data_IF_666153475220
#
_entry.id   IF_666153475220
#
_cell.length_a   1.000
_cell.length_b   1.000
_cell.length_c   1.000
_cell.angle_alpha   90.00
_cell.angle_beta   90.00
_cell.angle_gamma   90.00
#
_symmetry.space_group_name_H-M   'P 1'
#
loop_
_entity.id
_entity.type
_entity.pdbx_description
1 polymer ?
#
# COMPACT_ATOMS: atom_id res chain seq x y z
N UNK A 1 -27.38 35.18 -22.75
CA UNK A 1 -28.42 35.00 -22.18
C UNK A 1 -29.78 34.97 -23.28
N UNK A 2 -29.84 36.09 -23.39
CA UNK A 2 -30.95 36.87 -23.99
C UNK A 2 -31.75 36.46 -25.39
N UNK A 3 -30.95 35.78 -26.16
CA UNK A 3 -31.31 35.40 -27.25
C UNK A 3 -31.56 33.56 -27.61
N UNK A 4 -31.81 33.16 -26.13
CA UNK A 4 -31.66 31.81 -25.69
C UNK A 4 -33.36 31.41 -25.54
N UNK A 5 -34.00 32.67 -25.34
CA UNK A 5 -34.78 32.49 -24.96
C UNK A 5 -36.11 32.33 -25.86
N UNK A 6 -35.95 32.81 -26.54
CA UNK A 6 -36.76 32.84 -27.92
C UNK A 6 -37.66 31.63 -28.80
N UNK A 7 -36.52 30.36 -28.65
CA UNK A 7 -36.60 29.57 -29.30
C UNK A 7 -37.32 28.41 -28.88
N UNK A 8 -37.49 28.94 -27.36
CA UNK A 8 -38.11 28.12 -26.66
C UNK A 8 -39.99 28.05 -26.93
N UNK A 9 -40.14 28.93 -27.95
CA UNK A 9 -42.06 28.73 -27.94
C UNK A 9 -42.39 27.32 -29.09
N UNK A 10 -41.58 27.30 -29.60
CA UNK A 10 -41.75 25.96 -30.77
C UNK A 10 -42.01 24.48 -30.76
N UNK A 11 -41.06 24.18 -29.17
CA UNK A 11 -41.57 22.65 -28.76
C UNK A 11 -41.08 22.25 -27.62
N UNK A 12 -42.27 22.37 -26.66
CA UNK A 12 -42.05 21.90 -24.71
C UNK A 12 -41.57 20.64 -25.02
N UNK A 13 -41.59 19.71 -25.69
CA UNK A 13 -40.99 18.16 -25.20
C UNK A 13 -39.73 18.16 -25.48
N UNK A 14 -38.90 18.89 -26.76
CA UNK A 14 -37.99 18.29 -26.97
C UNK A 14 -36.63 19.23 -26.53
N UNK A 15 -37.33 20.42 -25.45
CA UNK A 15 -36.31 21.56 -24.58
C UNK A 15 -36.54 20.67 -23.00
N UNK A 16 -37.31 20.40 -23.13
CA UNK A 16 -37.31 19.67 -21.69
C UNK A 16 -36.42 18.47 -21.39
N UNK A 17 -35.93 17.58 -22.18
CA UNK A 17 -35.16 16.30 -22.71
C UNK A 17 -33.83 17.09 -22.52
N UNK A 18 -33.77 18.07 -22.86
CA UNK A 18 -32.09 18.70 -23.40
C UNK A 18 -31.60 19.44 -22.03
N UNK A 19 -33.17 19.77 -21.25
CA UNK A 19 -32.80 20.70 -19.98
C UNK A 19 -32.40 19.46 -18.74
N UNK A 20 -32.93 18.41 -19.11
CA UNK A 20 -32.77 17.43 -17.92
C UNK A 20 -31.84 16.29 -18.05
N UNK A 21 -31.28 16.23 -19.26
CA UNK A 21 -29.99 15.37 -19.86
C UNK A 21 -28.69 16.53 -19.25
N UNK A 22 -29.00 17.80 -19.18
CA UNK A 22 -28.14 18.76 -19.15
C UNK A 22 -27.98 18.57 -17.23
N UNK A 23 -28.87 18.88 -16.43
CA UNK A 23 -29.53 18.62 -15.50
C UNK A 23 -28.20 17.34 -15.03
N UNK A 24 -29.30 16.27 -15.08
CA UNK A 24 -28.28 14.81 -15.37
C UNK A 24 -27.05 15.20 -15.20
N UNK A 25 -26.20 15.67 -16.36
CA UNK A 25 -24.99 15.70 -16.66
C UNK A 25 -24.05 16.47 -15.26
N UNK A 26 -24.24 17.81 -14.74
CA UNK A 26 -24.40 18.48 -13.89
C UNK A 26 -23.94 18.17 -12.61
N UNK A 27 -24.94 17.25 -12.22
CA UNK A 27 -25.40 16.32 -10.80
C UNK A 27 -24.08 15.49 -11.00
N UNK A 28 -23.89 14.53 -12.16
CA UNK A 28 -23.11 13.63 -12.46
C UNK A 28 -21.72 13.88 -12.09
N UNK A 29 -21.22 15.26 -12.78
CA UNK A 29 -19.75 15.98 -12.62
C UNK A 29 -19.66 16.67 -11.18
N UNK A 30 -20.53 17.00 -10.77
CA UNK A 30 -20.56 17.13 -9.49
C UNK A 30 -20.38 16.48 -8.26
N UNK A 31 -20.92 15.10 -8.94
CA UNK A 31 -20.82 13.69 -7.64
C UNK A 31 -19.44 13.66 -8.27
N UNK A 32 -18.92 13.14 -9.62
CA UNK A 32 -17.60 13.31 -9.55
C UNK A 32 -16.81 13.63 -8.96
N UNK A 33 -17.19 15.17 -8.73
CA UNK A 33 -15.44 15.91 -8.41
C UNK A 33 -15.84 15.88 -7.05
N UNK A 34 -16.86 15.40 -6.36
CA UNK A 34 -16.88 15.68 -4.98
C UNK A 34 -16.16 14.19 -4.49
N UNK A 35 -16.36 12.76 -5.10
CA UNK A 35 -15.68 11.70 -5.00
C UNK A 35 -14.29 11.96 -5.37
N UNK A 36 -13.90 12.65 -6.11
CA UNK A 36 -12.66 13.07 -6.58
C UNK A 36 -11.95 13.85 -5.29
N UNK A 37 -12.45 14.58 -5.32
CA UNK A 37 -11.99 15.62 -3.91
C UNK A 37 -11.76 14.99 -2.64
N UNK A 38 -12.89 14.24 -2.77
CA UNK A 38 -12.96 13.36 -0.93
C UNK A 38 -11.95 11.65 -1.57
N UNK A 39 -11.67 11.97 -2.35
CA UNK A 39 -10.15 10.72 -2.58
C UNK A 39 -9.09 11.28 -2.32
N UNK A 40 -8.84 12.47 -3.17
CA UNK A 40 -7.81 13.77 -3.17
C UNK A 40 -7.33 13.59 -1.26
N UNK A 41 -8.16 14.41 -0.53
CA UNK A 41 -8.39 14.19 0.95
C UNK A 41 -8.16 13.15 1.63
N UNK A 42 -8.43 12.00 1.21
CA UNK A 42 -8.11 10.87 1.84
C UNK A 42 -6.54 10.47 1.25
N UNK A 43 -6.14 10.60 0.39
CA UNK A 43 -4.69 10.60 0.22
C UNK A 43 -4.11 11.11 0.06
N UNK A 44 -4.48 12.66 0.97
CA UNK A 44 -3.30 13.55 1.50
C UNK A 44 -3.56 13.37 2.75
N UNK A 45 -4.68 12.54 3.61
CA UNK A 45 -4.27 12.40 5.31
C UNK A 45 -4.18 10.69 5.53
N UNK A 46 -3.68 9.75 4.90
CA UNK A 46 -3.65 8.55 5.04
C UNK A 46 -1.86 8.20 4.81
N UNK A 47 -0.81 8.98 5.96
CA UNK A 47 0.39 8.55 5.73
C UNK A 47 0.59 6.55 5.28
N UNK A 48 1.42 5.74 5.12
CA UNK A 48 1.71 4.72 4.81
C UNK A 48 2.60 4.55 6.14
N UNK A 49 2.74 3.89 7.07
CA UNK A 49 3.55 3.20 8.23
C UNK A 49 3.93 1.85 8.24
N UNK A 50 4.94 1.33 8.08
CA UNK A 50 5.66 0.21 7.95
C UNK A 50 6.21 -0.41 9.19
N UNK A 51 5.84 -1.21 9.80
CA UNK A 51 6.05 -1.39 11.00
C UNK A 51 7.19 -2.97 10.94
N UNK A 52 8.30 -3.47 11.11
CA UNK A 52 9.03 -4.42 11.03
C UNK A 52 9.42 -4.86 12.21
N UNK A 53 9.06 -5.82 12.79
CA UNK A 53 8.92 -7.11 14.04
C UNK A 53 9.22 -8.43 14.25
N UNK A 54 10.08 -8.64 14.45
CA UNK A 54 11.10 -9.30 14.47
C UNK A 54 11.82 -10.18 15.63
N UNK A 55 12.36 -10.80 15.74
CA UNK A 55 13.46 -11.74 16.87
C UNK A 55 14.78 -11.25 16.21
N UNK A 56 15.56 -10.65 17.46
CA UNK A 56 17.12 -9.95 17.43
C UNK A 56 16.73 -8.62 16.24
N UNK A 57 17.79 -8.30 15.87
CA UNK A 57 17.86 -7.32 15.55
C UNK A 57 17.11 -7.15 14.16
N UNK A 58 17.23 -8.24 13.41
CA UNK A 58 16.89 -8.05 12.07
C UNK A 58 15.64 -7.72 11.52
N UNK A 59 14.50 -6.99 12.17
CA UNK A 59 14.00 -5.76 12.20
C UNK A 59 15.36 -4.40 11.79
N UNK A 60 16.07 -3.88 12.69
CA UNK A 60 16.92 -3.14 12.36
C UNK A 60 17.64 -3.20 11.29
N UNK A 61 18.37 -4.53 11.17
CA UNK A 61 19.04 -5.12 9.88
C UNK A 61 18.47 -4.78 8.46
N UNK A 62 17.18 -4.94 8.04
CA UNK A 62 16.20 -4.96 7.51
C UNK A 62 15.85 -3.13 6.80
N UNK A 63 15.68 -2.71 8.02
CA UNK A 63 15.17 -1.36 8.09
C UNK A 63 16.54 -0.78 7.64
N UNK A 64 18.18 -0.74 8.12
CA UNK A 64 19.46 -0.43 7.73
C UNK A 64 19.31 -0.78 6.17
N UNK A 65 18.88 -1.99 5.93
CA UNK A 65 19.52 -2.55 4.06
C UNK A 65 18.46 -1.27 3.14
N UNK A 66 17.06 -1.57 3.84
CA UNK A 66 16.15 -0.02 2.97
C UNK A 66 16.94 1.44 2.64
N UNK A 67 17.18 1.72 3.90
CA UNK A 67 17.68 3.19 4.01
C UNK A 67 19.28 2.98 3.04
N UNK A 68 19.63 2.33 2.94
CA UNK A 68 20.80 2.00 2.15
C UNK A 68 20.55 2.38 0.69
N UNK A 69 19.32 1.54 0.04
CA UNK A 69 18.56 1.51 -0.92
C UNK A 69 18.07 2.59 -1.54
N UNK A 70 16.72 3.08 -0.58
CA UNK A 70 15.98 4.22 -0.43
C UNK A 70 16.12 5.69 -0.19
N UNK A 71 17.44 5.51 0.81
CA UNK A 71 17.79 6.63 1.24
C UNK A 71 16.82 6.83 2.75
N UNK A 72 16.65 8.08 3.26
CA UNK A 72 15.70 8.16 5.07
C UNK A 72 14.87 7.98 4.47
N UNK A 73 13.67 7.25 5.22
CA UNK A 73 12.50 6.79 4.76
C UNK A 73 11.72 6.78 6.11
N UNK A 74 11.25 7.84 6.40
CA UNK A 74 10.19 8.47 7.61
C UNK A 74 9.07 7.01 8.11
N UNK A 75 8.70 6.71 7.37
CA UNK A 75 7.53 5.26 7.07
C UNK A 75 7.89 4.17 7.19
N UNK A 76 9.18 3.79 8.04
CA UNK A 76 9.91 2.60 7.99
C UNK A 76 9.67 2.84 9.89
N UNK A 77 9.25 2.02 10.85
CA UNK A 77 10.23 1.49 12.52
C UNK A 77 10.26 0.47 12.71
N UNK A 78 11.26 0.04 12.84
CA UNK A 78 11.94 -1.47 13.46
C UNK A 78 11.60 -1.45 15.14
N UNK A 79 11.41 -2.92 14.87
CA UNK A 79 11.41 -3.56 16.53
C UNK A 79 12.15 -5.04 16.72
N UNK A 80 13.20 -5.01 17.02
CA UNK A 80 14.09 -5.90 16.92
C UNK A 80 13.53 -6.38 18.69
N UNK A 81 13.47 -7.82 18.61
CA UNK A 81 13.27 -8.61 19.94
C UNK A 81 14.10 -8.31 21.29
N UNK A 82 15.65 -8.47 20.96
CA UNK A 82 16.61 -7.65 21.38
C UNK A 82 16.29 -6.78 22.17
N UNK A 83 16.13 -6.29 21.99
CA UNK A 83 15.91 -4.55 22.63
C UNK A 83 14.54 -4.74 23.30
N UNK A 84 14.01 -5.51 23.74
CA UNK A 84 13.08 -5.66 24.74
C UNK A 84 13.09 -7.02 25.21
N UNK A 85 12.46 -6.71 26.63
CA UNK A 85 12.78 -8.21 27.57
C UNK A 85 11.88 -9.12 27.34
N UNK A 86 10.91 -8.91 26.47
CA UNK A 86 10.17 -10.19 26.11
C UNK A 86 8.94 -9.72 24.80
N UNK A 87 8.54 -10.88 24.33
CA UNK A 87 7.52 -10.11 23.01
C UNK A 87 6.40 -9.08 23.37
N UNK A 88 5.94 -9.46 24.52
CA UNK A 88 5.05 -8.72 25.26
C UNK A 88 4.99 -7.12 25.42
N UNK A 89 6.67 -6.99 25.90
CA UNK A 89 6.89 -5.71 26.02
C UNK A 89 6.84 -4.94 24.41
N UNK A 90 7.61 -5.77 23.39
CA UNK A 90 7.54 -5.55 21.93
C UNK A 90 6.19 -5.07 21.91
N UNK A 91 4.76 -6.14 21.85
CA UNK A 91 3.68 -5.64 21.17
C UNK A 91 3.25 -4.10 22.27
N UNK A 92 3.67 -3.88 23.88
CA UNK A 92 3.02 -2.82 23.92
C UNK A 92 4.29 -1.64 23.17
N UNK A 93 5.22 -1.70 22.61
CA UNK A 93 5.97 -0.42 21.83
C UNK A 93 5.02 -0.13 20.89
N UNK A 94 4.61 -1.43 20.10
CA UNK A 94 4.08 -1.26 18.67
C UNK A 94 2.88 -1.26 19.25
N UNK A 95 2.07 -1.15 19.88
CA UNK A 95 0.74 -0.48 20.23
C UNK A 95 0.59 1.05 20.38
N UNK A 96 1.83 1.34 20.86
CA UNK A 96 2.12 2.78 21.39
C UNK A 96 2.03 3.52 19.78
N UNK A 97 3.35 3.09 19.18
CA UNK A 97 2.96 3.20 17.90
C UNK A 97 2.20 3.70 16.74
N UNK A 98 1.15 2.22 16.99
CA UNK A 98 0.29 2.23 16.13
C UNK A 98 -0.91 2.88 16.71
N UNK A 99 -1.09 3.07 18.28
CA UNK A 99 -2.16 4.30 18.70
C UNK A 99 -1.48 5.47 18.05
N UNK A 100 -0.70 6.03 18.07
CA UNK A 100 -0.33 7.57 17.55
C UNK A 100 -0.50 7.84 16.43
N UNK A 101 -0.76 6.81 15.34
CA UNK A 101 -0.64 6.83 13.77
C UNK A 101 -1.99 6.78 13.60
N UNK A 102 -3.06 8.18 14.18
CA UNK A 102 -4.55 8.00 14.15
C UNK A 102 -5.08 7.91 12.86
N UNK A 103 -4.65 8.72 11.41
CA UNK A 103 -5.01 8.23 10.45
C UNK A 103 -4.06 7.24 9.06
N UNK A 104 -3.35 6.75 9.69
CA UNK A 104 -2.01 6.05 8.89
C UNK A 104 -2.91 4.57 8.55
N UNK A 105 -2.42 4.12 7.48
CA UNK A 105 -2.71 3.00 6.56
C UNK A 105 -1.01 2.12 7.60
N UNK A 106 -1.59 1.14 8.19
CA UNK A 106 -0.36 0.33 9.46
C UNK A 106 0.00 -1.02 8.56
N UNK A 107 0.85 -1.15 8.09
CA UNK A 107 1.46 -2.52 7.46
C UNK A 107 2.18 -2.96 8.28
N UNK A 108 2.11 -3.95 9.33
CA UNK A 108 2.86 -5.17 10.49
C UNK A 108 3.61 -6.30 9.39
N UNK A 109 4.89 -5.55 9.04
CA UNK A 109 5.75 -6.89 8.52
C UNK A 109 6.33 -7.51 9.73
N UNK A 110 5.91 -9.20 9.94
CA UNK A 110 7.03 -9.62 10.95
C UNK A 110 7.62 -10.77 10.14
N UNK A 111 9.17 -11.13 10.84
CA UNK A 111 9.77 -11.86 10.03
C UNK A 111 9.33 -13.55 9.66
N UNK A 112 8.85 -14.13 10.51
CA UNK A 112 7.99 -15.68 10.61
C UNK A 112 6.88 -15.70 10.80
N UNK A 113 5.86 -16.45 10.28
CA UNK A 113 4.82 -16.99 10.61
C UNK A 113 4.86 -17.83 11.76
N UNK A 114 4.36 -18.04 12.65
CA UNK A 114 3.78 -18.66 14.09
C UNK A 114 4.38 -18.60 15.01
N UNK A 115 5.62 -17.02 14.25
CA UNK A 115 6.96 -16.86 15.70
C UNK A 115 5.74 -16.38 17.36
N UNK A 116 7.16 -16.56 18.44
CA UNK A 116 6.48 -15.22 19.29
C UNK A 116 5.96 -13.77 18.99
N UNK A 117 7.02 -13.15 17.94
CA UNK A 117 6.58 -11.82 17.91
C UNK A 117 5.11 -11.83 16.90
N UNK A 118 5.30 -12.62 16.09
CA UNK A 118 3.95 -12.53 14.92
C UNK A 118 2.99 -12.68 15.55
N UNK A 119 3.22 -13.96 17.01
CA UNK A 119 1.89 -14.04 17.33
C UNK A 119 1.22 -13.12 18.52
N UNK A 120 1.63 -12.28 18.70
CA UNK A 120 1.87 -11.29 19.49
C UNK A 120 1.39 -9.92 18.84
N UNK A 121 1.81 -9.71 17.47
CA UNK A 121 1.27 -9.01 16.84
C UNK A 121 -0.14 -8.63 15.80
N UNK A 122 -1.03 -10.07 16.09
CA UNK A 122 -1.81 -10.69 15.92
C UNK A 122 -2.85 -9.82 16.53
N UNK A 123 -2.27 -9.57 18.26
CA UNK A 123 -3.47 -9.11 18.88
C UNK A 123 -4.04 -7.46 18.37
N UNK A 124 -2.99 -6.69 17.87
CA UNK A 124 -3.40 -5.53 17.26
C UNK A 124 -4.29 -5.36 15.83
N UNK A 125 -4.54 -6.79 15.67
CA UNK A 125 -5.72 -6.43 14.08
C UNK A 125 -7.48 -6.11 15.24
N UNK A 126 -6.89 -6.32 16.41
CA UNK A 126 -8.41 -5.94 17.44
C UNK A 126 -8.36 -4.08 17.76
N UNK A 127 -7.15 -3.49 17.67
CA UNK A 127 -6.97 -2.30 17.89
C UNK A 127 -7.58 -1.52 16.72
N UNK A 128 -7.31 -1.52 15.37
CA UNK A 128 -7.98 -0.79 13.98
C UNK A 128 -8.17 -1.51 12.95
N UNK A 129 -9.05 -1.04 12.57
CA UNK A 129 -9.79 -2.07 11.26
C UNK A 129 -8.32 -1.82 10.04
N UNK A 130 -8.14 -0.92 10.01
CA UNK A 130 -6.65 -0.51 9.14
C UNK A 130 -5.45 -1.27 9.30
N UNK A 131 -5.23 -1.91 10.12
CA UNK A 131 -3.94 -2.75 10.80
C UNK A 131 -3.78 -4.51 9.39
N UNK A 132 -3.00 -4.56 8.79
CA UNK A 132 -2.46 -5.49 7.80
C UNK A 132 -1.48 -6.12 8.78
N UNK A 133 -0.81 -7.31 8.54
CA UNK A 133 0.01 -8.50 9.05
C UNK A 133 0.42 -9.01 8.16
N UNK A 134 1.77 -8.95 7.70
CA UNK A 134 2.41 -9.49 6.39
C UNK A 134 3.55 -10.22 7.36
N UNK A 135 3.93 -11.56 7.09
CA UNK A 135 5.06 -12.57 7.45
C UNK A 135 5.74 -13.20 6.49
N UNK A 136 6.82 -13.45 6.88
CA UNK A 136 7.84 -13.84 5.68
C UNK A 136 8.91 -12.87 5.18
N UNK A 137 9.28 -11.76 6.14
CA UNK A 137 9.70 -10.39 5.93
C UNK A 137 11.37 -10.95 4.54
N UNK A 138 11.20 -10.09 3.96
CA UNK A 138 12.61 -10.03 2.94
C UNK A 138 12.51 -8.67 2.50
N UNK A 139 13.97 -8.42 2.24
CA UNK A 139 13.84 -7.12 1.22
C UNK A 139 13.28 -6.39 0.34
N UNK A 140 12.82 -7.46 -0.41
CA UNK A 140 12.45 -6.80 -1.90
C UNK A 140 10.98 -6.90 -1.85
N UNK A 141 10.03 -7.38 -0.72
CA UNK A 141 8.58 -7.25 -0.22
C UNK A 141 8.64 -5.99 0.54
N UNK A 142 9.91 -5.45 1.50
CA UNK A 142 9.82 -4.00 2.12
C UNK A 142 9.83 -3.00 1.26
N UNK A 143 11.07 -3.42 0.08
CA UNK A 143 10.81 -1.81 -1.01
C UNK A 143 9.76 -1.69 -1.57
N UNK A 144 9.04 -2.72 -2.27
CA UNK A 144 7.82 -2.96 -2.70
C UNK A 144 6.91 -1.80 -2.03
N UNK A 145 6.71 -2.66 -0.79
CA UNK A 145 5.84 -1.96 -0.06
C UNK A 145 6.26 -0.40 0.36
N UNK A 146 7.52 0.05 0.01
CA UNK A 146 7.91 1.01 0.41
C UNK A 146 7.46 2.25 -0.67
N UNK A 147 7.44 1.34 -1.89
CA UNK A 147 7.39 2.20 -3.28
C UNK A 147 5.87 2.38 -4.08
N UNK A 148 4.96 0.96 -3.42
CA UNK A 148 3.69 1.10 -3.77
C UNK A 148 3.01 2.05 -3.66
N UNK A 149 2.61 2.45 -4.37
CA UNK A 149 0.79 3.42 -4.33
C UNK A 149 -0.11 2.25 -3.86
N UNK A 150 -0.54 1.48 -2.95
CA UNK A 150 -1.42 0.42 -2.64
C UNK A 150 -2.58 1.80 -2.31
N UNK A 151 -4.12 0.91 -2.66
CA UNK A 151 -5.14 1.27 -2.20
C UNK A 151 -5.75 0.19 -1.52
N UNK A 152 -5.36 0.44 -0.28
CA UNK A 152 -6.46 0.05 0.87
C UNK A 152 -7.59 -0.20 0.91
N UNK A 153 -8.61 -0.12 -0.37
CA UNK A 153 -9.63 -0.36 -0.79
C UNK A 153 -9.36 -1.39 -1.83
N UNK A 154 -8.47 -1.58 -2.46
CA UNK A 154 -8.52 -2.53 -3.57
C UNK A 154 -7.88 -4.01 -2.79
N UNK A 155 -8.76 -4.91 -3.31
CA UNK A 155 -8.95 -6.12 -2.31
C UNK A 155 -7.76 -6.95 -3.17
N UNK A 156 -6.83 -6.97 -4.37
CA UNK A 156 -5.80 -7.34 -4.95
C UNK A 156 -4.42 -6.78 -5.00
N UNK A 157 -4.40 -5.25 -4.31
CA UNK A 157 -3.47 -4.28 -4.00
C UNK A 157 -2.53 -5.10 -2.98
N UNK A 158 -2.88 -6.13 -1.72
CA UNK A 158 -1.72 -6.47 -0.84
C UNK A 158 -1.18 -7.64 -1.73
N UNK A 159 -2.33 -8.89 -2.51
CA UNK A 159 -1.76 -10.05 -2.80
C UNK A 159 -0.12 -9.72 -4.14
N UNK A 160 -0.97 -8.41 -4.93
CA UNK A 160 0.06 -8.79 -5.88
C UNK A 160 1.29 -8.16 -5.29
N UNK A 161 1.73 -7.02 -4.19
CA UNK A 161 2.74 -6.93 -3.42
C UNK A 161 3.66 -8.22 -2.75
N UNK A 162 2.87 -9.06 -2.50
CA UNK A 162 3.42 -10.38 -2.07
C UNK A 162 3.91 -11.25 -2.79
N UNK A 163 3.15 -11.52 -4.05
CA UNK A 163 3.47 -11.94 -5.60
C UNK A 163 4.70 -11.31 -5.93
N UNK A 164 4.55 -10.40 -5.73
CA UNK A 164 6.15 -9.27 -6.34
C UNK A 164 7.47 -9.92 -4.96
N UNK A 165 7.43 -9.74 -4.08
CA UNK A 165 8.03 -9.90 -3.10
C UNK A 165 8.14 -11.96 -2.64
N UNK A 166 7.29 -12.81 -3.41
CA UNK A 166 7.87 -14.05 -3.84
C UNK A 166 8.53 -14.31 -4.84
N UNK A 167 8.48 -13.59 -5.62
CA UNK A 167 9.04 -13.76 -7.34
C UNK A 167 10.23 -13.45 -7.31
N UNK A 168 11.66 -12.51 -6.31
CA UNK A 168 12.36 -11.91 -5.57
C UNK A 168 13.36 -13.03 -5.13
N UNK A 169 12.14 -13.61 -4.93
CA UNK A 169 13.60 -15.20 -4.19
C UNK A 169 13.67 -16.40 -4.87
N UNK A 170 14.51 -15.81 -5.77
CA UNK A 170 15.18 -17.09 -6.97
C UNK A 170 16.44 -17.77 -6.57
N UNK A 171 16.55 -19.31 -6.81
CA UNK A 171 17.86 -19.75 -6.34
C UNK A 171 18.31 -19.61 -8.09
N UNK A 172 19.71 -19.18 -7.94
CA UNK A 172 20.67 -18.60 -9.14
C UNK A 172 21.87 -19.70 -8.95
N UNK A 173 21.25 -21.44 -9.93
CA UNK A 173 22.61 -21.96 -9.97
C UNK A 173 23.57 -21.82 -10.99
N UNK A 174 24.95 -22.52 -11.37
CA UNK A 174 24.98 -23.07 -13.19
C UNK A 174 24.60 -23.27 -14.21
N UNK A 175 23.64 -23.71 -13.83
CA UNK A 175 22.68 -24.10 -14.89
C UNK A 175 21.50 -23.32 -15.43
N UNK A 176 20.98 -22.37 -14.43
CA UNK A 176 19.68 -21.34 -14.73
C UNK A 176 20.57 -20.30 -15.15
N UNK A 177 22.19 -20.13 -14.96
CA UNK A 177 22.97 -18.78 -15.37
C UNK A 177 22.84 -19.28 -16.79
N UNK A 178 23.60 -20.10 -17.23
CA UNK A 178 24.21 -20.57 -18.57
C UNK A 178 22.85 -20.91 -19.00
N UNK A 179 21.82 -21.11 -19.30
CA UNK A 179 19.96 -20.82 -19.16
C UNK A 179 19.74 -19.62 -20.11
N UNK A 180 20.48 -18.77 -19.30
CA UNK A 180 19.87 -17.16 -19.54
C UNK A 180 21.06 -16.48 -20.18
N UNK A 181 22.49 -17.18 -20.01
CA UNK A 181 23.34 -16.84 -21.35
C UNK A 181 23.47 -16.63 -22.79
N UNK A 182 22.43 -18.39 -22.81
CA UNK A 182 22.24 -19.00 -24.17
C UNK A 182 20.95 -18.43 -24.69
N UNK A 183 20.07 -17.82 -23.88
CA UNK A 183 19.09 -16.90 -24.42
C UNK A 183 19.41 -15.49 -24.60
N UNK A 184 19.89 -15.35 -24.05
CA UNK A 184 20.67 -13.38 -24.59
C UNK A 184 21.98 -13.64 -25.58
N UNK A 185 22.05 -14.52 -25.88
CA UNK A 185 23.06 -14.79 -27.44
C UNK A 185 22.08 -15.16 -28.72
N UNK A 186 20.96 -14.95 -28.40
CA UNK A 186 19.76 -14.67 -29.33
C UNK A 186 19.30 -13.35 -29.80
N UNK A 187 19.86 -12.30 -28.63
CA UNK A 187 19.53 -11.01 -29.42
C UNK A 187 20.66 -10.28 -30.45
N UNK A 188 21.72 -10.96 -30.59
CA UNK A 188 22.40 -10.51 -31.58
C UNK A 188 22.36 -10.40 -32.97
N UNK A 189 20.76 -10.52 -33.00
CA UNK A 189 20.37 -10.25 -34.34
C UNK A 189 19.66 -8.84 -35.19
N UNK A 190 19.99 -7.64 -33.86
CA UNK A 190 20.06 -6.64 -34.65
C UNK A 190 21.40 -5.79 -33.94
#
# INVERSE_FOLDING_TARGET
MAKMLISVRENPRKHANVYLLACFLLFYKAAEQTTYKKSEKRRERNMRRIILASHGSLAEGMHSAAKMILGDHHCIHAYGLDRYETSQALLEAVQREVTDAADDEILILCDIKGGSVHREMLQLLNVKEDIRIITGMNLGLLLELCVSSLDMNDPNGIDRILEAGKNDIICFDKALVASMKARKEVDSLW
#
